data_IF_801795979024
#
_entry.id   IF_801795979024
#
_cell.length_a   1.000
_cell.length_b   1.000
_cell.length_c   1.000
_cell.angle_alpha   90.00
_cell.angle_beta   90.00
_cell.angle_gamma   90.00
#
_symmetry.space_group_name_H-M   'P 1'
#
loop_
_entity.id
_entity.type
_entity.pdbx_description
1 polymer ?
#
# COMPACT_ATOMS: atom_id res chain seq x y z
N UNK A 1 20.79 -14.69 25.48
CA UNK A 1 20.36 -15.88 24.50
C UNK A 1 18.87 -15.06 23.48
N UNK A 2 17.88 -14.72 24.76
CA UNK A 2 16.63 -14.10 24.71
C UNK A 2 16.58 -12.81 23.66
N UNK A 3 18.07 -11.84 24.11
CA UNK A 3 18.06 -10.86 23.34
C UNK A 3 18.58 -10.71 22.40
N UNK A 4 19.36 -11.65 22.23
CA UNK A 4 20.02 -12.03 20.36
C UNK A 4 18.74 -12.00 19.17
N UNK A 5 18.00 -13.10 19.70
CA UNK A 5 16.83 -13.49 19.52
C UNK A 5 15.92 -12.11 18.96
N UNK A 6 15.66 -11.83 19.74
CA UNK A 6 14.94 -10.34 19.54
C UNK A 6 15.14 -9.36 18.31
N UNK A 7 16.39 -9.23 18.57
CA UNK A 7 17.34 -8.08 17.60
C UNK A 7 17.56 -8.38 16.28
N UNK A 8 17.41 -10.01 15.99
CA UNK A 8 17.59 -10.60 14.75
C UNK A 8 16.30 -10.48 14.45
N UNK A 9 14.78 -10.55 14.94
CA UNK A 9 13.63 -10.97 14.16
C UNK A 9 13.31 -9.06 13.89
N UNK A 10 13.88 -8.02 14.93
CA UNK A 10 13.82 -6.76 14.39
C UNK A 10 14.25 -6.86 13.45
N UNK A 11 15.73 -6.79 13.20
CA UNK A 11 16.03 -6.38 11.69
C UNK A 11 15.39 -7.60 10.65
N UNK A 12 15.16 -8.60 10.58
CA UNK A 12 14.50 -8.86 9.82
C UNK A 12 13.41 -8.42 9.36
N UNK A 13 12.10 -7.84 10.35
CA UNK A 13 11.15 -7.26 10.29
C UNK A 13 11.37 -5.78 9.38
N UNK A 14 12.68 -5.52 10.20
CA UNK A 14 12.89 -3.57 9.58
C UNK A 14 13.26 -3.95 7.99
N UNK A 15 14.06 -5.37 7.45
CA UNK A 15 14.55 -5.38 5.92
C UNK A 15 13.30 -5.60 5.39
N UNK A 16 12.25 -6.33 5.44
CA UNK A 16 11.03 -6.48 4.90
C UNK A 16 10.09 -5.63 5.15
N UNK A 17 10.29 -4.68 5.26
CA UNK A 17 9.40 -2.92 5.89
C UNK A 17 10.19 -2.19 4.87
N UNK A 18 11.29 -2.43 4.90
CA UNK A 18 12.79 -1.60 4.49
C UNK A 18 11.99 -0.33 2.89
N UNK A 19 11.74 -1.53 2.31
CA UNK A 19 11.19 -1.30 1.21
C UNK A 19 9.55 -0.15 0.93
N UNK A 20 8.62 -0.60 1.88
CA UNK A 20 7.56 -0.18 2.22
C UNK A 20 7.40 1.00 3.09
N UNK A 21 8.21 1.24 4.01
CA UNK A 21 8.84 2.71 5.03
C UNK A 21 9.63 3.68 3.89
N UNK A 22 10.23 3.05 3.03
CA UNK A 22 11.26 3.99 1.77
C UNK A 22 10.25 4.48 1.40
N UNK A 23 9.04 3.53 0.45
CA UNK A 23 8.17 3.76 -0.57
C UNK A 23 7.32 4.88 -0.08
N UNK A 24 6.99 4.64 1.16
CA UNK A 24 5.94 5.72 1.52
C UNK A 24 6.31 6.84 1.91
N UNK A 25 7.68 6.84 2.39
CA UNK A 25 7.97 8.26 3.33
C UNK A 25 9.11 9.64 1.81
N UNK A 26 8.94 8.58 0.81
CA UNK A 26 9.51 9.22 -0.31
C UNK A 26 8.44 10.29 -1.14
N UNK A 27 6.98 10.00 -1.09
CA UNK A 27 5.80 11.00 -1.23
C UNK A 27 5.99 11.76 -0.63
N UNK A 28 5.82 11.65 0.61
CA UNK A 28 5.80 12.58 1.82
C UNK A 28 7.03 13.56 1.86
N UNK A 29 8.47 13.12 1.48
CA UNK A 29 9.45 14.33 1.32
C UNK A 29 8.90 14.77 -0.16
N UNK A 30 8.57 14.30 -1.25
CA UNK A 30 8.47 14.82 -2.52
C UNK A 30 7.90 16.30 -2.73
N UNK A 31 6.32 15.89 -2.22
CA UNK A 31 5.55 16.91 -1.46
C UNK A 31 5.33 18.15 -0.89
N UNK A 32 6.04 17.79 0.50
CA UNK A 32 6.60 18.72 1.76
C UNK A 32 8.06 19.69 0.40
N UNK A 33 8.69 19.44 -0.10
CA UNK A 33 10.05 19.79 -1.17
C UNK A 33 8.84 20.78 -2.38
N UNK A 34 8.16 20.71 -3.01
CA UNK A 34 7.24 21.06 -3.82
C UNK A 34 6.61 22.06 -3.20
N UNK A 35 5.86 21.80 -2.61
CA UNK A 35 5.35 22.64 -1.39
C UNK A 35 5.88 23.86 -0.56
N UNK A 36 7.44 23.45 -0.46
CA UNK A 36 8.05 24.73 0.17
C UNK A 36 8.73 25.57 -1.25
N UNK A 37 9.20 25.11 -2.05
CA UNK A 37 10.21 25.29 -3.51
C UNK A 37 8.85 25.89 -4.55
N UNK A 38 7.65 25.83 -4.59
CA UNK A 38 6.61 26.12 -6.00
C UNK A 38 5.33 26.71 -4.95
N UNK A 39 4.50 25.65 -4.58
CA UNK A 39 3.21 26.32 -3.69
C UNK A 39 2.28 25.10 -3.00
N UNK A 40 1.93 25.78 -1.90
CA UNK A 40 1.68 24.86 -0.79
C UNK A 40 0.14 24.29 -1.22
N UNK A 41 -0.62 24.68 -1.50
CA UNK A 41 -1.34 23.84 -2.41
C UNK A 41 -1.49 22.75 -2.83
N UNK A 42 0.33 22.35 -3.29
CA UNK A 42 0.38 21.24 -4.05
C UNK A 42 0.27 19.95 -2.89
N UNK A 43 0.35 19.88 -1.74
CA UNK A 43 -0.26 18.90 -1.25
C UNK A 43 -1.73 18.55 -1.70
N UNK A 44 -2.51 18.90 -2.18
CA UNK A 44 -4.40 18.68 -2.74
C UNK A 44 -3.41 17.96 -3.65
N UNK A 45 -2.58 17.55 -4.50
CA UNK A 45 -2.14 16.89 -5.99
C UNK A 45 -1.98 15.47 -5.10
N UNK A 46 -1.48 15.57 -4.18
CA UNK A 46 -1.95 13.76 -3.98
C UNK A 46 -2.76 13.53 -3.08
N UNK A 47 -4.11 14.32 -2.69
CA UNK A 47 -5.72 14.09 -2.61
C UNK A 47 -6.19 13.12 -3.98
N UNK A 48 -5.88 14.05 -4.77
CA UNK A 48 -6.35 13.45 -6.46
C UNK A 48 -5.39 11.87 -7.15
N UNK A 49 -4.24 11.60 -6.76
CA UNK A 49 -3.59 10.53 -6.91
C UNK A 49 -3.10 9.43 -5.52
N UNK A 50 -3.54 10.14 -4.63
CA UNK A 50 -3.47 8.85 -3.37
C UNK A 50 -4.25 7.85 -4.08
N UNK A 51 -5.41 7.60 -4.27
CA UNK A 51 -6.63 6.15 -4.79
C UNK A 51 -5.45 5.61 -5.73
N UNK A 52 -5.06 6.28 -6.33
CA UNK A 52 -4.14 5.76 -7.72
C UNK A 52 -2.79 4.59 -7.35
N UNK A 53 -2.41 5.19 -6.00
CA UNK A 53 -1.28 3.88 -4.92
C UNK A 53 -2.00 2.71 -5.38
N UNK A 54 -3.47 2.24 -4.87
CA UNK A 54 -3.88 1.25 -4.82
C UNK A 54 -4.16 0.37 -6.37
N UNK A 55 -3.85 1.29 -7.36
CA UNK A 55 -3.86 0.70 -8.45
C UNK A 55 -2.67 0.25 -9.12
N UNK A 56 -1.71 0.49 -8.54
CA UNK A 56 0.23 0.65 -8.14
C UNK A 56 0.23 -1.12 -7.71
N UNK A 57 -0.38 -0.89 -6.14
CA UNK A 57 -0.71 -2.16 -5.62
C UNK A 57 -1.10 -3.16 -6.35
N UNK A 58 -2.56 -3.54 -7.00
CA UNK A 58 -3.22 -4.04 -7.95
C UNK A 58 -1.87 -4.79 -8.45
N UNK A 59 -1.33 -3.89 -9.99
CA UNK A 59 -0.62 -4.20 -10.80
C UNK A 59 0.73 -4.80 -10.28
N UNK A 60 1.48 -4.67 -8.74
CA UNK A 60 2.17 -5.09 -8.24
C UNK A 60 1.83 -6.67 -8.06
N UNK A 61 0.77 -6.80 -7.34
CA UNK A 61 0.18 -8.32 -6.53
C UNK A 61 0.08 -8.86 -8.31
N UNK A 62 -0.72 -8.76 -8.99
CA UNK A 62 -0.66 -9.72 -10.28
C UNK A 62 0.03 -9.88 -11.23
N UNK A 63 1.54 -8.84 -11.49
CA UNK A 63 2.32 -9.00 -12.37
C UNK A 63 3.55 -9.28 -12.15
N UNK A 64 3.75 -8.53 -10.26
CA UNK A 64 5.08 -9.14 -9.69
C UNK A 64 5.13 -10.25 -8.92
N UNK A 65 3.75 -10.33 -7.67
CA UNK A 65 4.24 -11.24 -6.79
C UNK A 65 3.63 -12.67 -7.43
N UNK A 66 2.24 -12.63 -7.85
CA UNK A 66 1.75 -13.88 -8.73
C UNK A 66 2.74 -14.82 -9.40
N UNK A 67 3.38 -13.98 -10.54
CA UNK A 67 3.89 -15.03 -11.31
C UNK A 67 5.22 -15.20 -10.33
N UNK A 68 6.17 -14.58 -9.95
CA UNK A 68 6.88 -15.52 -8.84
C UNK A 68 6.96 -16.33 -7.99
N UNK A 69 5.35 -16.68 -7.72
CA UNK A 69 5.15 -17.37 -6.57
C UNK A 69 5.11 -18.64 -7.66
N UNK A 70 4.33 -18.70 -8.90
CA UNK A 70 4.04 -19.07 -9.95
C UNK A 70 5.72 -19.84 -10.75
N UNK A 71 6.44 -19.62 -10.61
CA UNK A 71 7.94 -19.26 -10.81
C UNK A 71 8.65 -20.86 -10.26
N UNK A 72 8.21 -20.77 -8.81
CA UNK A 72 8.84 -21.05 -8.17
C UNK A 72 8.28 -22.65 -8.06
N UNK A 73 6.70 -22.17 -7.62
CA UNK A 73 5.70 -23.62 -7.59
C UNK A 73 5.96 -24.69 -9.25
N UNK A 74 5.91 -23.53 -9.86
CA UNK A 74 5.85 -24.84 -11.57
C UNK A 74 7.54 -24.79 -12.19
N UNK A 75 8.39 -24.33 -11.72
CA UNK A 75 9.59 -24.32 -11.96
C UNK A 75 9.75 -23.69 -13.40
N UNK A 76 9.35 -22.31 -13.66
CA UNK A 76 8.90 -22.25 -14.83
C UNK A 76 9.41 -20.40 -14.85
N UNK A 77 10.93 -20.21 -14.69
CA UNK A 77 11.86 -18.79 -15.21
C UNK A 77 10.71 -18.18 -16.17
N UNK A 78 10.39 -18.42 -16.76
CA UNK A 78 9.52 -17.44 -18.38
C UNK A 78 8.14 -16.61 -17.62
N UNK A 79 7.61 -17.03 -16.11
CA UNK A 79 6.24 -16.61 -15.73
C UNK A 79 6.90 -14.96 -15.17
N UNK A 80 7.87 -15.10 -14.92
CA UNK A 80 8.14 -13.86 -14.14
C UNK A 80 8.52 -13.01 -15.07
N UNK A 81 9.47 -13.14 -16.06
CA UNK A 81 9.54 -12.01 -17.25
C UNK A 81 8.18 -11.75 -17.86
N UNK A 82 7.37 -12.68 -18.20
CA UNK A 82 6.35 -12.90 -18.85
C UNK A 82 5.22 -11.67 -17.84
N UNK A 83 5.55 -11.58 -16.99
CA UNK A 83 4.65 -10.93 -15.79
C UNK A 83 5.00 -9.51 -15.93
N UNK A 84 6.39 -9.45 -15.49
CA UNK A 84 7.19 -7.84 -15.83
C UNK A 84 6.60 -7.16 -17.65
N UNK A 85 6.66 -7.61 -18.30
CA UNK A 85 6.34 -7.50 -19.64
C UNK A 85 4.48 -6.86 -19.75
N UNK A 86 4.06 -7.34 -19.30
CA UNK A 86 2.66 -7.67 -19.00
C UNK A 86 2.50 -6.48 -18.06
N UNK A 87 2.85 -6.16 -16.96
CA UNK A 87 2.75 -5.10 -16.38
C UNK A 87 3.04 -4.09 -16.20
N UNK A 88 3.91 -4.20 -17.42
CA UNK A 88 4.52 -2.94 -18.24
C UNK A 88 3.60 -2.13 -19.31
N UNK A 89 2.82 -3.59 -19.63
CA UNK A 89 2.07 -2.89 -20.87
C UNK A 89 0.18 -2.53 -19.54
N UNK A 90 0.08 -3.28 -18.50
CA UNK A 90 -1.55 -3.12 -18.34
C UNK A 90 -0.76 -1.46 -17.29
N UNK A 91 0.60 -1.03 -16.72
CA UNK A 91 0.69 0.29 -16.18
C UNK A 91 0.24 0.86 -17.10
N UNK A 92 0.68 1.06 -18.53
CA UNK A 92 0.87 2.04 -19.17
C UNK A 92 -0.92 1.91 -19.90
N UNK A 93 -1.41 1.18 -19.97
CA UNK A 93 -2.57 1.39 -20.19
C UNK A 93 -3.91 2.09 -18.89
N UNK A 94 -3.47 1.56 -17.92
CA UNK A 94 -4.14 1.99 -16.40
C UNK A 94 -3.96 3.55 -16.30
N UNK A 95 -2.74 3.62 -16.20
CA UNK A 95 -2.10 5.22 -15.65
C UNK A 95 -2.46 6.07 -16.75
N UNK A 96 -2.39 5.24 -18.34
CA UNK A 96 -2.73 6.52 -19.51
C UNK A 96 -3.96 7.02 -19.24
N UNK A 97 -5.02 5.75 -18.97
CA UNK A 97 -6.59 6.17 -18.84
C UNK A 97 -6.65 7.43 -17.60
N UNK A 98 -6.16 7.44 -16.78
CA UNK A 98 -6.30 8.05 -16.00
C UNK A 98 -5.43 9.35 -16.07
N UNK A 99 -4.03 9.59 -16.84
CA UNK A 99 -3.85 10.23 -17.84
C UNK A 99 -4.69 11.49 -18.32
N UNK A 100 -5.04 10.77 -19.19
CA UNK A 100 -6.11 10.91 -20.26
C UNK A 100 -7.32 11.45 -19.94
N UNK A 101 -7.67 11.16 -18.49
CA UNK A 101 -8.94 11.69 -17.65
C UNK A 101 -8.61 12.64 -16.54
N UNK A 102 -7.66 13.13 -16.65
CA UNK A 102 -7.51 13.48 -15.32
C UNK A 102 -7.89 14.94 -14.94
N UNK A 103 -8.38 16.09 -15.83
CA UNK A 103 -9.27 17.14 -15.76
C UNK A 103 -10.81 16.04 -14.90
N UNK A 104 -11.06 15.00 -15.40
CA UNK A 104 -12.49 14.75 -14.92
C UNK A 104 -12.29 14.29 -13.18
N UNK A 105 -11.19 13.73 -13.25
CA UNK A 105 -10.69 13.49 -11.60
C UNK A 105 -10.37 14.82 -11.03
N UNK A 106 -9.73 15.93 -11.34
CA UNK A 106 -9.83 17.02 -11.06
C UNK A 106 -10.86 17.49 -10.55
N UNK A 107 -11.54 18.17 -11.01
CA UNK A 107 -13.02 18.73 -11.18
C UNK A 107 -14.19 17.26 -10.18
N UNK A 108 -14.08 16.10 -10.33
CA UNK A 108 -14.92 15.26 -9.18
C UNK A 108 -14.30 15.41 -8.32
N UNK A 109 -12.80 15.72 -7.95
CA UNK A 109 -12.08 16.56 -6.32
C UNK A 109 -12.60 17.76 -5.97
N UNK A 110 -13.57 18.63 -6.87
CA UNK A 110 -14.10 20.32 -6.89
C UNK A 110 -12.93 20.84 -6.66
N UNK A 111 -12.04 20.53 -7.42
CA UNK A 111 -10.40 21.17 -7.71
C UNK A 111 -10.26 22.04 -8.75
N UNK A 112 -9.60 23.18 -8.66
CA UNK A 112 -9.20 24.21 -10.12
C UNK A 112 -8.13 22.96 -11.09
N UNK A 113 -8.72 22.65 -11.88
CA UNK A 113 -7.89 21.95 -13.34
C UNK A 113 -7.06 22.74 -14.07
N UNK A 114 -6.62 24.24 -13.83
CA UNK A 114 -5.18 25.26 -13.95
C UNK A 114 -4.94 24.96 -13.21
N UNK A 115 -4.64 24.98 -11.84
CA UNK A 115 -3.44 24.79 -10.95
C UNK A 115 -3.51 23.19 -10.91
N UNK A 116 -4.21 22.39 -11.29
CA UNK A 116 -3.55 21.25 -10.72
C UNK A 116 -3.23 20.13 -11.59
N UNK A 117 -3.59 20.87 -13.13
CA UNK A 117 -3.38 19.50 -14.24
C UNK A 117 -2.03 18.75 -14.22
N UNK A 118 -1.04 19.58 -14.38
CA UNK A 118 0.30 18.97 -14.93
C UNK A 118 1.00 18.55 -13.69
N UNK A 119 0.96 18.85 -12.38
CA UNK A 119 1.48 18.25 -10.90
C UNK A 119 0.30 16.78 -11.44
N UNK A 120 -0.76 16.68 -11.33
CA UNK A 120 -1.56 15.61 -11.61
C UNK A 120 -1.02 14.33 -12.48
N UNK A 121 -0.60 15.24 -13.57
CA UNK A 121 -0.38 14.08 -14.59
C UNK A 121 1.16 14.00 -14.46
N UNK A 122 2.42 14.78 -13.57
CA UNK A 122 3.25 14.17 -13.08
C UNK A 122 2.81 13.06 -12.19
N UNK A 123 2.43 13.48 -11.22
CA UNK A 123 2.17 12.31 -10.17
C UNK A 123 1.40 10.81 -10.63
N UNK A 124 0.11 11.09 -11.56
CA UNK A 124 -0.09 9.40 -12.44
C UNK A 124 1.01 9.14 -12.93
N UNK A 125 1.96 9.91 -13.74
CA UNK A 125 3.25 9.37 -14.51
C UNK A 125 4.15 8.70 -13.52
N UNK A 126 4.75 9.76 -12.46
CA UNK A 126 4.99 8.89 -11.34
C UNK A 126 5.00 7.49 -10.61
N UNK A 127 3.74 7.59 -10.43
CA UNK A 127 3.22 6.12 -10.03
C UNK A 127 3.17 5.05 -11.07
N UNK A 128 2.68 5.24 -12.07
CA UNK A 128 3.35 4.15 -13.55
C UNK A 128 4.38 3.96 -13.33
N UNK A 129 5.61 4.74 -13.44
CA UNK A 129 7.02 4.32 -13.20
C UNK A 129 7.61 3.17 -12.27
N UNK A 130 7.08 3.74 -10.86
CA UNK A 130 6.89 3.33 -9.72
C UNK A 130 6.29 1.86 -9.56
N UNK A 131 5.38 1.67 -10.28
CA UNK A 131 4.88 -0.01 -10.99
C UNK A 131 5.44 -0.55 -11.71
N UNK A 132 6.22 -0.04 -12.40
CA UNK A 132 7.01 -0.30 -13.38
C UNK A 132 8.16 -1.42 -12.70
N UNK A 133 8.85 -0.45 -11.89
CA UNK A 133 9.70 -0.39 -10.97
C UNK A 133 10.03 -1.61 -9.82
N UNK A 134 8.83 -1.57 -9.42
CA UNK A 134 8.44 -2.11 -7.95
C UNK A 134 8.50 -3.99 -8.79
N UNK A 135 7.19 -3.95 -9.89
CA UNK A 135 7.05 -5.35 -10.62
C UNK A 135 8.81 -6.20 -10.56
N UNK A 136 9.89 -4.75 -11.44
CA UNK A 136 11.17 -5.27 -11.46
C UNK A 136 12.02 -6.06 -9.78
N UNK A 137 11.77 -5.10 -8.86
CA UNK A 137 11.99 -5.45 -7.55
C UNK A 137 11.68 -6.90 -7.10
N UNK A 138 10.56 -7.09 -7.18
CA UNK A 138 10.06 -8.38 -6.82
C UNK A 138 10.61 -9.63 -7.32
N UNK A 139 11.60 -9.23 -8.36
CA UNK A 139 12.10 -10.32 -8.81
C UNK A 139 13.67 -10.85 -8.07
N UNK A 140 14.49 -9.66 -7.85
CA UNK A 140 15.27 -9.93 -6.04
C UNK A 140 14.74 -10.68 -5.19
N UNK A 141 13.38 -9.99 -4.96
CA UNK A 141 13.13 -10.64 -3.33
C UNK A 141 12.99 -12.52 -3.64
N UNK A 142 12.16 -12.30 -5.03
CA UNK A 142 12.43 -13.97 -5.24
C UNK A 142 13.52 -14.83 -5.48
N UNK A 143 14.09 -13.97 -6.14
CA UNK A 143 15.68 -14.52 -5.40
C UNK A 143 16.66 -14.63 -4.33
N UNK A 144 16.07 -13.80 -2.81
CA UNK A 144 16.56 -13.52 -1.77
C UNK A 144 17.74 -12.81 -1.97
N UNK A 145 17.33 -12.16 -2.83
CA UNK A 145 18.80 -10.93 -3.02
C UNK A 145 18.03 -9.41 -2.51
N UNK A 146 17.64 -9.47 -1.40
CA UNK A 146 17.11 -8.68 -0.56
C UNK A 146 17.95 -7.54 -0.27
N UNK A 147 18.95 -7.51 -0.26
CA UNK A 147 20.01 -6.05 -0.26
C UNK A 147 20.26 -5.13 -0.97
N UNK A 148 20.08 -6.38 -2.56
CA UNK A 148 20.21 -5.51 -3.68
C UNK A 148 18.72 -4.67 -3.97
N UNK A 149 17.80 -5.64 -4.06
CA UNK A 149 16.59 -5.04 -3.77
C UNK A 149 16.33 -3.46 -2.91
N UNK A 150 16.61 -3.48 -2.34
CA UNK A 150 17.16 -1.92 -1.16
C UNK A 150 17.99 -0.83 -1.36
N UNK A 151 18.66 -1.55 -2.20
CA UNK A 151 19.68 -0.26 -2.86
C UNK A 151 19.29 0.11 -3.87
N UNK A 152 18.44 -0.73 -5.23
CA UNK A 152 17.77 -0.46 -5.55
C UNK A 152 16.92 0.54 -5.77
N UNK A 153 16.02 -0.03 -4.74
CA UNK A 153 14.63 1.33 -4.17
C UNK A 153 15.59 2.80 -3.32
N UNK A 154 16.67 2.52 -2.63
CA UNK A 154 17.16 3.85 -2.41
C UNK A 154 17.86 4.70 -3.84
N UNK A 155 18.33 4.05 -4.64
CA UNK A 155 18.93 4.88 -5.31
C UNK A 155 17.58 5.09 -6.46
N UNK A 156 16.70 4.48 -6.79
CA UNK A 156 15.85 5.13 -7.25
C UNK A 156 14.66 6.40 -6.38
N UNK A 157 14.14 6.34 -5.93
CA UNK A 157 13.46 7.23 -4.84
C UNK A 157 14.48 8.18 -4.44
N UNK A 158 16.55 8.18 -3.98
CA UNK A 158 17.16 9.44 -4.08
C UNK A 158 17.58 9.90 -5.33
N UNK A 159 17.37 9.46 -6.81
CA UNK A 159 17.36 9.76 -7.58
C UNK A 159 15.72 10.98 -8.16
N UNK A 160 15.00 10.52 -7.77
CA UNK A 160 13.82 11.31 -8.45
C UNK A 160 13.68 12.12 -7.40
N UNK A 161 14.05 12.32 -5.95
CA UNK A 161 13.75 13.15 -5.11
C UNK A 161 15.07 14.22 -5.54
N UNK A 162 16.66 14.04 -5.82
CA UNK A 162 17.35 14.62 -6.21
C UNK A 162 17.30 15.83 -7.30
N UNK A 163 16.77 14.55 -8.67
CA UNK A 163 16.39 15.52 -9.84
C UNK A 163 15.52 16.44 -9.87
N UNK A 164 14.18 16.39 -9.15
CA UNK A 164 13.02 17.34 -8.86
C UNK A 164 14.01 18.46 -7.73
N UNK A 165 14.35 18.32 -7.05
CA UNK A 165 15.16 19.53 -6.05
C UNK A 165 16.46 20.43 -7.36
N UNK A 166 17.35 19.72 -8.26
CA UNK A 166 17.84 19.95 -8.66
C UNK A 166 17.17 21.24 -10.09
N UNK A 167 16.55 20.39 -10.50
CA UNK A 167 15.60 21.30 -11.75
C UNK A 167 14.92 22.09 -11.06
N UNK A 168 14.44 22.16 -9.40
CA UNK A 168 13.33 23.16 -8.88
C UNK A 168 14.54 24.32 -8.52
N UNK A 169 15.53 24.15 -8.65
CA UNK A 169 17.12 25.23 -8.24
C UNK A 169 17.16 25.75 -9.47
N UNK A 170 17.43 25.40 -10.88
CA UNK A 170 17.68 25.66 -11.86
C UNK A 170 16.40 26.47 -12.97
N UNK A 171 15.65 26.03 -12.58
CA UNK A 171 14.34 26.75 -13.51
C UNK A 171 13.04 26.93 -12.51
N UNK A 172 12.17 27.82 -12.36
CA UNK A 172 10.80 27.81 -12.23
C UNK A 172 9.93 27.40 -13.32
N UNK A 173 9.69 26.97 -14.24
CA UNK A 173 9.42 26.56 -15.62
C UNK A 173 8.86 24.77 -15.00
N UNK A 174 7.67 24.96 -14.20
CA UNK A 174 6.89 23.61 -13.49
C UNK A 174 7.61 22.31 -15.15
N UNK A 175 6.75 22.61 -16.07
CA UNK A 175 7.05 21.84 -17.31
C UNK A 175 8.63 20.72 -17.01
N UNK A 176 9.39 21.75 -16.93
CA UNK A 176 10.81 21.38 -17.24
C UNK A 176 11.65 20.21 -15.90
N UNK A 177 10.80 21.03 -14.86
CA UNK A 177 10.74 20.25 -13.15
C UNK A 177 10.67 18.81 -13.83
N UNK A 178 9.51 18.91 -13.70
CA UNK A 178 8.25 17.56 -14.19
C UNK A 178 8.59 16.49 -15.11
N UNK A 179 9.27 17.53 -16.32
CA UNK A 179 9.62 16.22 -17.66
C UNK A 179 11.05 15.91 -17.22
N UNK A 180 11.91 16.57 -16.84
CA UNK A 180 13.30 16.44 -16.08
C UNK A 180 13.49 14.84 -14.80
N UNK A 181 12.70 15.50 -14.07
CA UNK A 181 12.69 13.75 -13.11
C UNK A 181 11.93 13.18 -13.72
N UNK A 182 10.78 13.10 -14.40
CA UNK A 182 10.65 11.39 -14.79
C UNK A 182 11.81 11.08 -15.52
N UNK A 183 12.14 11.80 -16.68
CA UNK A 183 13.10 11.68 -17.55
C UNK A 183 14.05 10.57 -16.66
N UNK A 184 14.61 10.97 -15.59
CA UNK A 184 15.48 10.38 -14.86
C UNK A 184 15.19 9.17 -14.32
N UNK A 185 14.12 9.24 -13.41
CA UNK A 185 13.46 7.90 -13.34
C UNK A 185 13.56 6.55 -14.67
N UNK A 186 13.18 7.12 -15.83
CA UNK A 186 12.93 6.36 -16.69
C UNK A 186 14.32 5.71 -17.38
N UNK A 187 15.17 6.51 -17.30
CA UNK A 187 16.47 6.50 -17.39
C UNK A 187 17.13 5.33 -16.31
N UNK A 188 16.97 5.36 -15.46
CA UNK A 188 17.26 4.07 -14.66
C UNK A 188 16.26 3.31 -14.40
N UNK A 189 15.08 3.08 -15.11
CA UNK A 189 14.36 1.73 -14.93
C UNK A 189 15.00 1.24 -16.39
N UNK A 190 15.51 1.93 -17.52
CA UNK A 190 16.12 1.13 -18.90
C UNK A 190 17.59 0.82 -18.10
N UNK A 191 18.31 1.52 -17.51
CA UNK A 191 19.87 0.89 -16.68
C UNK A 191 19.55 -0.22 -16.04
N UNK A 192 18.35 -0.29 -14.77
CA UNK A 192 18.13 -1.11 -14.49
C UNK A 192 17.80 -2.34 -14.88
N UNK A 193 17.12 -2.34 -16.11
CA UNK A 193 16.69 -3.46 -16.75
C UNK A 193 17.71 -4.37 -17.74
N UNK A 194 18.60 -3.23 -18.34
CA UNK A 194 19.49 -3.70 -19.53
C UNK A 194 20.93 -4.66 -18.37
N UNK A 195 20.72 -3.92 -17.01
CA UNK A 195 21.98 -4.44 -15.91
C UNK A 195 21.16 -6.08 -15.67
N UNK A 196 20.38 -6.41 -15.20
CA UNK A 196 19.68 -7.06 -14.31
C UNK A 196 18.82 -8.03 -14.95
N UNK A 197 18.18 -7.94 -16.54
CA UNK A 197 17.20 -8.94 -17.21
C UNK A 197 17.93 -9.51 -18.51
N UNK A 198 17.58 -10.68 -18.30
CA UNK A 198 18.25 -11.69 -19.34
C UNK A 198 16.85 -11.78 -20.67
N UNK A 199 17.46 -12.26 -21.71
CA UNK A 199 16.19 -12.77 -22.70
C UNK A 199 15.25 -13.54 -22.38
N UNK A 200 14.18 -13.40 -22.52
CA UNK A 200 13.60 -14.49 -22.13
C UNK A 200 12.09 -14.99 -23.47
N UNK A 201 11.63 -15.86 -23.24
CA UNK A 201 10.69 -16.22 -24.20
C UNK A 201 9.57 -15.83 -23.38
N UNK A 202 8.48 -15.69 -23.95
CA UNK A 202 7.09 -14.89 -23.33
C UNK A 202 5.96 -16.11 -23.51
N UNK A 203 5.24 -16.05 -21.95
CA UNK A 203 4.80 -17.48 -21.80
C UNK A 203 3.56 -16.74 -20.98
N UNK A 204 2.30 -16.90 -21.93
CA UNK A 204 1.37 -16.49 -21.54
C UNK A 204 0.10 -16.98 -20.55
N UNK A 205 1.12 -18.53 -19.74
CA UNK A 205 0.50 -19.18 -18.43
C UNK A 205 0.21 -18.29 -17.50
N UNK A 206 1.47 -17.13 -17.60
CA UNK A 206 1.38 -16.08 -16.11
C UNK A 206 -0.19 -15.80 -16.08
N UNK A 207 -0.83 -15.64 -16.73
CA UNK A 207 -2.57 -15.14 -16.24
C UNK A 207 -3.00 -16.28 -15.43
N UNK A 208 -2.47 -17.37 -15.37
CA UNK A 208 -2.49 -18.39 -14.38
C UNK A 208 -2.41 -18.24 -13.10
N UNK A 209 -1.36 -17.16 -12.97
CA UNK A 209 -0.47 -17.23 -11.55
C UNK A 209 -1.45 -16.46 -10.48
N UNK A 210 -2.56 -15.10 -11.47
CA UNK A 210 -3.45 -14.45 -10.51
C UNK A 210 -4.32 -14.93 -9.25
N UNK A 211 -4.36 -16.53 -9.64
CA UNK A 211 -4.85 -17.18 -8.14
C UNK A 211 -4.37 -16.88 -7.73
N UNK A 212 -2.80 -16.72 -7.17
CA UNK A 212 -1.78 -17.12 -6.09
C UNK A 212 -1.83 -15.90 -5.14
N UNK A 213 -2.70 -14.71 -6.04
CA UNK A 213 -2.40 -13.21 -4.97
C UNK A 213 -3.48 -12.25 -5.69
N UNK A 214 -4.97 -13.29 -5.82
CA UNK A 214 -5.72 -12.49 -6.22
C UNK A 214 -6.63 -11.68 -5.21
N UNK A 215 -6.47 -12.47 -3.74
CA UNK A 215 -6.98 -11.72 -2.71
C UNK A 215 -6.48 -10.28 -2.54
N UNK A 216 -5.13 -10.17 -2.33
CA UNK A 216 -4.39 -9.09 -1.92
C UNK A 216 -4.42 -7.62 -3.19
N UNK A 217 -4.71 -8.43 -4.28
CA UNK A 217 -5.10 -7.47 -5.92
C UNK A 217 -6.41 -7.15 -5.59
N UNK A 218 -7.86 -7.78 -5.03
CA UNK A 218 -8.66 -7.62 -4.78
C UNK A 218 -8.80 -6.45 -3.83
N UNK A 219 -8.30 -6.86 -2.80
CA UNK A 219 -8.33 -5.61 -1.58
C UNK A 219 -7.97 -4.45 -1.94
N UNK A 220 -6.85 -4.27 -2.58
CA UNK A 220 -6.17 -3.48 -3.51
C UNK A 220 -7.21 -2.36 -4.11
N UNK A 221 -8.21 -2.79 -4.94
CA UNK A 221 -9.24 -2.70 -6.01
C UNK A 221 -10.12 -2.24 -5.20
N UNK A 222 -10.31 -2.42 -3.87
CA UNK A 222 -11.47 -2.02 -3.11
C UNK A 222 -11.06 -1.10 -2.66
N UNK A 223 -9.76 -1.00 -2.14
CA UNK A 223 -9.24 0.29 -1.41
C UNK A 223 -9.26 1.48 -2.00
N UNK A 224 -8.87 0.85 -3.48
CA UNK A 224 -8.91 2.28 -4.70
C UNK A 224 -10.30 3.04 -4.41
N UNK A 225 -11.17 2.21 -4.76
CA UNK A 225 -12.65 2.83 -4.29
C UNK A 225 -12.92 3.25 -3.27
N UNK A 226 -12.64 2.62 -2.11
CA UNK A 226 -13.01 3.61 -0.27
C UNK A 226 -12.54 4.74 -0.70
N UNK A 227 -10.94 5.05 -1.23
CA UNK A 227 -10.41 6.37 -1.02
C UNK A 227 -10.67 7.16 -2.08
N UNK A 228 -11.05 6.90 -2.84
CA UNK A 228 -11.84 7.55 -3.83
C UNK A 228 -13.13 8.14 -3.89
N UNK A 229 -13.80 7.14 -3.75
CA UNK A 229 -15.16 8.30 -2.71
C UNK A 229 -15.19 8.88 -1.63
N UNK A 230 -14.31 8.29 -0.45
CA UNK A 230 -13.66 9.03 0.39
C UNK A 230 -13.57 10.40 0.24
N UNK A 231 -12.34 10.45 -0.42
CA UNK A 231 -11.84 11.60 -0.86
C UNK A 231 -12.93 12.73 -1.50
N UNK A 232 -13.60 11.99 -2.20
CA UNK A 232 -14.41 13.06 -3.14
C UNK A 232 -15.29 13.68 -2.23
N UNK A 233 -15.75 12.74 -1.26
CA UNK A 233 -17.25 13.13 -0.31
C UNK A 233 -16.37 14.34 1.11
N UNK A 234 -15.15 13.56 1.06
CA UNK A 234 -14.07 15.26 1.70
C UNK A 234 -14.59 16.54 1.28
N UNK A 235 -14.27 16.28 0.17
CA UNK A 235 -14.24 17.68 -0.64
C UNK A 235 -15.36 18.08 -1.14
N UNK A 236 -16.83 17.66 -0.62
CA UNK A 236 -17.73 18.37 -0.35
C UNK A 236 -18.14 19.06 0.33
N UNK A 237 -17.31 18.67 1.74
CA UNK A 237 -17.84 19.46 3.17
C UNK A 237 -16.66 20.65 3.04
N UNK A 238 -15.78 20.36 2.22
CA UNK A 238 -14.58 21.70 1.64
C UNK A 238 -13.14 21.27 1.54
N UNK A 239 -12.45 22.32 1.27
CA UNK A 239 -10.91 22.17 1.30
C UNK A 239 -10.31 21.57 2.24
N UNK A 240 -10.28 22.13 3.04
CA UNK A 240 -9.85 22.33 4.59
C UNK A 240 -9.99 20.86 5.33
N UNK A 241 -11.08 19.91 4.79
CA UNK A 241 -11.60 18.27 5.31
C UNK A 241 -10.73 17.49 4.24
N UNK A 242 -11.01 18.32 3.15
CA UNK A 242 -9.31 17.91 2.17
C UNK A 242 -8.36 17.17 2.66
N UNK A 243 -8.03 18.45 3.10
CA UNK A 243 -6.58 18.91 3.33
C UNK A 243 -6.38 18.26 4.26
N UNK A 244 -6.86 17.78 5.40
CA UNK A 244 -6.87 17.44 6.37
C UNK A 244 -6.22 15.65 6.54
N UNK A 245 -7.57 15.32 6.14
CA UNK A 245 -7.98 13.74 5.67
C UNK A 245 -6.70 13.67 4.72
N UNK A 246 -5.87 13.98 3.62
CA UNK A 246 -4.71 14.13 3.26
C UNK A 246 -3.89 14.47 4.01
N UNK A 247 -3.44 15.08 4.82
CA UNK A 247 -2.45 15.05 5.71
C UNK A 247 -2.00 13.94 6.64
N UNK A 248 -3.29 13.37 7.14
CA UNK A 248 -3.71 12.65 8.10
C UNK A 248 -2.96 11.15 7.48
N UNK A 249 -3.34 10.80 6.29
CA UNK A 249 -3.11 9.57 5.43
C UNK A 249 -1.99 10.09 4.71
N UNK A 250 -1.23 10.85 4.58
CA UNK A 250 -0.07 10.90 4.32
C UNK A 250 1.22 10.62 5.44
N UNK A 251 0.70 11.22 6.59
CA UNK A 251 1.77 10.58 7.99
C UNK A 251 1.61 9.11 8.24
N UNK A 252 0.49 8.68 8.03
CA UNK A 252 -0.03 7.20 8.43
C UNK A 252 0.33 6.56 7.64
N UNK A 253 0.50 6.95 6.48
CA UNK A 253 1.03 5.78 5.49
C UNK A 253 1.89 4.71 5.52
N UNK A 254 3.33 4.96 6.12
CA UNK A 254 4.44 4.53 6.69
C UNK A 254 3.74 3.73 7.93
N UNK A 255 3.18 3.55 8.42
CA UNK A 255 2.64 2.82 9.62
C UNK A 255 1.93 1.42 8.79
N UNK A 256 0.90 1.91 7.98
CA UNK A 256 -0.15 0.80 7.55
C UNK A 256 0.85 -0.04 6.74
N UNK A 257 1.51 0.31 5.82
CA UNK A 257 2.46 -0.32 4.42
C UNK A 257 3.76 -1.16 6.00
N UNK A 258 4.07 -0.88 6.93
CA UNK A 258 4.62 -1.27 7.48
C UNK A 258 4.11 -2.43 8.33
N UNK A 259 2.76 -2.67 8.31
CA UNK A 259 1.92 -3.76 8.89
C UNK A 259 1.64 -4.69 7.86
N UNK A 260 1.84 -4.48 6.78
CA UNK A 260 1.88 -5.60 5.79
C UNK A 260 2.58 -6.18 5.62
N UNK A 261 4.28 -5.27 5.86
CA UNK A 261 5.08 -6.52 5.94
C UNK A 261 5.25 -7.38 7.43
N UNK A 262 4.95 -7.01 8.60
CA UNK A 262 4.67 -7.84 9.64
C UNK A 262 4.15 -8.92 9.48
N UNK A 263 2.38 -8.81 8.55
CA UNK A 263 1.70 -9.84 8.41
C UNK A 263 2.36 -11.11 7.50
N UNK A 264 3.26 -10.17 6.28
CA UNK A 264 4.11 -11.25 5.42
C UNK A 264 5.08 -11.99 6.14
N UNK A 265 5.66 -11.26 7.22
CA UNK A 265 6.45 -11.88 8.06
C UNK A 265 6.02 -13.18 8.09
N UNK A 266 4.41 -13.16 9.37
CA UNK A 266 3.79 -13.90 10.13
C UNK A 266 3.28 -15.07 8.95
N UNK A 267 3.33 -15.16 7.70
CA UNK A 267 2.39 -15.97 6.75
C UNK A 267 3.71 -16.79 6.67
N UNK A 268 5.22 -16.25 6.32
CA UNK A 268 6.48 -16.94 6.27
C UNK A 268 6.54 -17.83 7.55
N UNK A 269 6.56 -16.98 8.59
CA UNK A 269 6.65 -17.99 9.74
C UNK A 269 5.72 -19.32 10.33
N UNK A 270 4.49 -18.96 9.39
CA UNK A 270 3.60 -19.90 9.91
C UNK A 270 3.96 -21.27 8.55
N UNK A 271 4.04 -20.93 7.64
CA UNK A 271 4.49 -21.79 6.56
C UNK A 271 5.95 -22.33 6.94
N UNK A 272 6.65 -22.42 7.53
CA UNK A 272 7.83 -22.82 8.10
C UNK A 272 7.18 -23.81 9.54
N UNK A 273 6.25 -23.70 10.16
CA UNK A 273 5.78 -23.76 11.62
C UNK A 273 6.41 -23.39 12.53
N UNK A 274 7.04 -22.12 12.29
CA UNK A 274 7.89 -21.13 13.21
C UNK A 274 7.17 -20.04 13.98
N UNK A 275 5.81 -20.20 13.77
CA UNK A 275 5.05 -18.89 14.35
C UNK A 275 4.46 -19.20 15.46
N UNK A 276 4.98 -17.61 16.49
CA UNK A 276 4.22 -17.77 18.13
C UNK A 276 3.87 -16.10 17.71
N UNK A 277 2.24 -16.06 18.21
CA UNK A 277 1.67 -15.10 18.34
C UNK A 277 2.12 -14.01 19.30
N UNK A 278 2.42 -14.86 20.49
CA UNK A 278 3.03 -13.66 21.39
C UNK A 278 3.91 -13.03 21.07
N UNK A 279 4.88 -13.64 20.75
CA UNK A 279 6.21 -12.70 19.94
C UNK A 279 5.90 -12.00 18.56
N UNK A 280 4.94 -12.66 17.63
CA UNK A 280 4.30 -11.34 16.30
C UNK A 280 4.28 -10.38 16.65
N UNK A 281 3.10 -10.31 17.93
CA UNK A 281 2.11 -9.73 18.28
C UNK A 281 2.85 -8.43 19.54
N UNK A 282 3.81 -9.03 19.98
CA UNK A 282 4.72 -7.95 20.66
C UNK A 282 5.89 -7.27 19.56
N UNK A 283 6.41 -7.50 18.39
CA UNK A 283 7.14 -6.96 17.56
C UNK A 283 6.36 -6.49 16.89
N UNK A 284 5.06 -6.45 16.78
CA UNK A 284 4.11 -5.40 15.88
C UNK A 284 4.14 -4.27 16.53
N UNK A 285 3.78 -4.51 17.82
CA UNK A 285 3.58 -3.18 18.79
C UNK A 285 5.08 -1.96 18.95
N UNK A 286 5.87 -3.01 19.29
CA UNK A 286 7.21 -2.06 19.40
C UNK A 286 7.52 -1.63 18.12
N UNK A 287 7.31 -2.14 16.88
CA UNK A 287 7.54 -1.24 15.77
C UNK A 287 6.41 -0.26 15.21
N UNK A 288 5.05 -0.57 15.93
CA UNK A 288 3.97 0.38 15.73
C UNK A 288 4.67 1.61 16.88
N UNK A 289 5.36 1.84 17.92
CA UNK A 289 5.99 2.54 18.83
C UNK A 289 7.06 3.30 18.46
N UNK A 290 8.16 2.58 17.52
CA UNK A 290 8.95 3.44 16.56
C UNK A 290 8.28 4.24 15.53
N UNK A 291 7.13 3.79 14.84
CA UNK A 291 6.62 4.45 13.67
C UNK A 291 5.76 5.79 14.60
N UNK A 292 4.99 5.40 15.43
CA UNK A 292 4.47 6.76 16.03
C UNK A 292 5.53 8.25 16.46
N UNK A 293 6.49 7.70 16.88
CA UNK A 293 7.91 8.68 16.79
C UNK A 293 7.63 9.44 15.62
N UNK A 294 8.17 8.29 14.63
CA UNK A 294 7.66 9.20 13.15
C UNK A 294 6.70 10.17 12.53
N UNK A 295 5.03 9.37 13.12
CA UNK A 295 4.39 10.49 13.29
C UNK A 295 4.43 11.65 13.24
N UNK A 296 4.81 11.90 14.83
CA UNK A 296 4.75 13.37 15.49
C UNK A 296 6.05 13.78 14.87
N UNK A 297 7.04 13.31 14.82
CA UNK A 297 8.19 13.60 13.76
C UNK A 297 7.96 14.40 12.75
N UNK A 298 6.91 13.93 11.58
CA UNK A 298 6.69 14.14 10.14
C UNK A 298 5.32 15.19 10.93
N UNK A 299 4.67 15.14 11.63
CA UNK A 299 3.64 16.40 11.79
C UNK A 299 4.81 17.30 12.41
N UNK A 300 5.89 17.79 13.09
CA UNK A 300 6.26 18.56 13.62
C UNK A 300 6.36 19.27 12.42
N UNK A 301 7.83 18.85 11.69
CA UNK A 301 8.13 19.19 10.43
C UNK A 301 7.23 19.33 9.03
N UNK A 302 5.96 18.94 9.09
CA UNK A 302 4.72 18.97 8.00
C UNK A 302 4.02 20.59 8.23
N UNK A 303 3.28 20.57 9.43
CA UNK A 303 2.64 21.12 9.88
C UNK A 303 2.72 22.70 9.81
N UNK A 304 4.27 23.16 9.66
CA UNK A 304 4.81 24.40 9.66
C UNK A 304 4.29 24.88 8.08
N UNK A 305 4.51 24.05 7.30
CA UNK A 305 4.67 24.29 5.57
C UNK A 305 3.01 24.25 5.22
N UNK A 306 2.23 24.21 6.02
CA UNK A 306 0.52 24.20 5.76
C UNK A 306 -0.15 24.74 6.65
N UNK A 307 -1.32 25.23 5.72
CA UNK A 307 -2.57 26.23 6.70
C UNK A 307 -3.26 25.25 7.00
N UNK A 308 -3.15 24.30 7.84
CA UNK A 308 -4.56 22.99 8.76
C UNK A 308 -5.26 23.91 9.20
N UNK A 309 -6.74 22.72 9.00
CA UNK A 309 -7.28 22.97 10.59
C UNK A 309 -6.83 22.19 11.59
N UNK A 310 -6.86 22.59 12.42
CA UNK A 310 -5.74 21.51 13.56
C UNK A 310 -7.07 20.57 14.45
N UNK A 311 -7.97 20.97 14.25
CA UNK A 311 -9.63 20.60 14.50
C UNK A 311 -9.79 19.80 13.92
N UNK A 312 -9.48 19.14 12.99
CA UNK A 312 -9.89 18.69 11.47
C UNK A 312 -8.75 17.30 11.94
N UNK A 313 -7.43 17.79 11.62
CA UNK A 313 -6.55 17.09 11.72
C UNK A 313 -6.53 16.01 12.98
N UNK A 314 -6.86 16.50 14.16
CA UNK A 314 -6.70 16.14 15.55
C UNK A 314 -7.85 14.63 15.39
N UNK A 315 -9.27 15.27 14.97
CA UNK A 315 -10.41 14.30 14.58
C UNK A 315 -10.10 12.82 13.60
N UNK A 316 -9.86 13.49 12.42
CA UNK A 316 -9.16 12.10 11.40
C UNK A 316 -7.59 11.47 12.24
N UNK A 317 -6.68 11.84 12.75
CA UNK A 317 -5.80 11.20 12.96
C UNK A 317 -5.76 10.40 14.75
N UNK A 318 -7.28 10.53 14.78
CA UNK A 318 -7.31 10.01 16.65
C UNK A 318 -8.01 8.81 15.71
N UNK A 319 -8.58 8.74 14.90
CA UNK A 319 -9.18 7.58 14.88
C UNK A 319 -8.26 6.78 13.98
N UNK A 320 -7.67 7.20 13.21
CA UNK A 320 -6.13 6.31 12.63
C UNK A 320 -5.28 5.56 13.30
N UNK A 321 -4.86 6.53 14.56
CA UNK A 321 -4.15 5.77 15.73
C UNK A 321 -4.95 5.22 16.77
N UNK A 322 -6.13 4.96 17.03
CA UNK A 322 -6.96 4.11 17.52
C UNK A 322 -7.31 2.96 16.41
N UNK A 323 -7.40 2.61 15.17
CA UNK A 323 -7.10 2.01 14.15
C UNK A 323 -5.60 0.79 14.05
N UNK A 324 -4.95 1.58 14.04
CA UNK A 324 -3.58 1.17 13.81
C UNK A 324 -3.12 0.51 15.76
N UNK A 325 -3.75 0.76 16.37
CA UNK A 325 -3.52 0.01 17.47
C UNK A 325 -4.12 -1.07 17.69
N UNK A 326 -5.34 -1.19 17.43
CA UNK A 326 -5.88 -2.65 16.41
C UNK A 326 -5.88 -3.52 16.28
N UNK A 327 -5.48 -2.83 14.61
CA UNK A 327 -4.75 -3.89 13.27
C UNK A 327 -4.30 -4.73 13.91
N UNK A 328 -2.82 -4.74 14.21
CA UNK A 328 -2.35 -6.26 15.00
C UNK A 328 -2.75 -7.30 15.71
N UNK A 329 -3.63 -6.86 16.14
CA UNK A 329 -4.57 -7.42 17.28
C UNK A 329 -5.67 -8.94 16.21
N UNK A 330 -6.15 -7.96 15.09
CA UNK A 330 -7.20 -8.47 14.14
C UNK A 330 -6.05 -9.55 13.30
N UNK A 331 -4.87 -8.65 12.13
CA UNK A 331 -4.61 -8.87 11.20
C UNK A 331 -3.59 -9.83 11.20
N UNK A 332 -3.06 -10.09 12.18
CA UNK A 332 -2.14 -11.10 13.26
C UNK A 332 -3.18 -12.98 13.18
N UNK A 333 -4.48 -12.65 13.69
CA UNK A 333 -5.49 -13.67 13.79
C UNK A 333 -5.63 -13.67 12.66
N UNK A 334 -6.44 -13.12 11.47
CA UNK A 334 -6.73 -13.80 10.22
C UNK A 334 -5.85 -14.11 9.23
N UNK A 335 -4.15 -13.38 9.19
CA UNK A 335 -3.68 -14.80 8.98
C UNK A 335 -3.19 -15.72 9.42
N UNK A 336 -3.32 -16.52 10.76
CA UNK A 336 -3.09 -17.51 11.21
C UNK A 336 -4.68 -18.42 10.87
N UNK A 337 -5.82 -17.77 10.75
CA UNK A 337 -6.82 -18.67 10.37
C UNK A 337 -7.61 -18.54 9.24
N UNK A 338 -6.88 -18.22 8.10
CA UNK A 338 -6.73 -18.26 7.00
C UNK A 338 -6.02 -19.19 6.07
N UNK A 339 -4.67 -19.75 6.95
CA UNK A 339 -3.64 -20.57 6.65
C UNK A 339 -4.17 -21.75 7.31
N UNK A 340 -4.58 -21.82 8.63
CA UNK A 340 -4.78 -22.88 9.43
C UNK A 340 -6.35 -23.32 9.77
N UNK A 341 -7.24 -22.74 9.52
CA UNK A 341 -8.48 -22.61 9.24
C UNK A 341 -9.50 -22.58 8.16
N UNK A 342 -9.68 -21.61 7.60
CA UNK A 342 -10.26 -21.45 6.07
C UNK A 342 -10.43 -20.27 5.75
N UNK A 343 -9.48 -19.62 4.36
CA UNK A 343 -8.80 -19.19 3.82
C UNK A 343 -10.46 -18.45 3.06
N UNK A 344 -11.61 -18.93 2.66
CA UNK A 344 -13.04 -18.69 2.30
C UNK A 344 -13.34 -17.99 2.99
N UNK A 345 -13.87 -18.40 4.23
CA UNK A 345 -14.30 -17.63 5.29
C UNK A 345 -13.48 -16.26 5.89
N UNK A 346 -12.13 -16.43 5.87
CA UNK A 346 -11.26 -15.26 5.84
C UNK A 346 -11.59 -13.89 5.10
N UNK A 347 -11.39 -14.93 3.64
CA UNK A 347 -11.91 -13.52 2.68
C UNK A 347 -13.04 -13.17 2.38
N UNK A 348 -14.16 -13.52 2.86
CA UNK A 348 -15.60 -13.34 3.03
C UNK A 348 -15.57 -12.56 4.12
N UNK A 349 -14.55 -12.77 5.39
CA UNK A 349 -14.64 -11.34 6.19
C UNK A 349 -14.17 -10.41 5.83
N UNK A 350 -13.21 -10.53 5.08
CA UNK A 350 -12.50 -9.60 4.27
C UNK A 350 -13.03 -8.31 3.59
N UNK A 351 -14.12 -9.15 3.00
CA UNK A 351 -15.02 -8.42 1.72
C UNK A 351 -16.32 -8.21 2.27
N UNK A 352 -17.04 -8.36 3.44
CA UNK A 352 -17.89 -7.84 4.60
C UNK A 352 -16.79 -6.74 5.04
N UNK A 353 -16.00 -6.69 5.63
CA UNK A 353 -15.50 -5.10 6.16
C UNK A 353 -14.57 -4.31 5.44
N UNK A 354 -14.59 -5.05 3.92
CA UNK A 354 -14.15 -3.50 2.65
C UNK A 354 -15.63 -3.07 2.24
N UNK A 355 -16.24 -3.47 2.10
CA UNK A 355 -17.94 -3.30 2.16
C UNK A 355 -18.83 -2.55 3.10
N UNK A 356 -18.26 -2.82 4.02
CA UNK A 356 -18.50 -1.73 5.39
C UNK A 356 -18.23 -0.01 5.13
N UNK A 357 -16.82 -0.60 4.56
CA UNK A 357 -16.02 1.08 4.36
C UNK A 357 -16.57 1.76 3.02
N UNK A 358 -16.38 0.54 2.08
CA UNK A 358 -17.28 1.18 1.05
C UNK A 358 -18.89 2.01 1.09
N UNK A 359 -19.19 1.28 2.05
CA UNK A 359 -21.12 1.77 1.73
C UNK A 359 -20.88 3.26 2.64
N UNK A 360 -19.81 3.25 3.89
CA UNK A 360 -19.42 4.29 4.67
C UNK A 360 -18.93 5.44 4.02
N UNK A 361 -18.30 5.33 2.51
CA UNK A 361 -17.64 6.63 2.52
C UNK A 361 -18.88 7.05 1.24
N UNK A 362 -19.87 7.28 1.02
CA UNK A 362 -21.03 7.47 0.32
C UNK A 362 -22.50 8.09 1.43
N UNK A 363 -21.94 8.29 2.71
CA UNK A 363 -22.65 8.87 3.66
C UNK A 363 -22.14 10.32 3.60
N UNK A 364 -23.54 10.93 3.34
CA UNK A 364 -23.26 12.45 3.42
C UNK A 364 -22.50 13.19 4.75
N UNK A 365 -21.81 12.53 5.69
CA UNK A 365 -21.18 12.95 6.97
C UNK A 365 -19.66 13.04 6.39
N UNK A 366 -18.89 14.64 6.82
CA UNK A 366 -17.63 14.62 6.68
C UNK A 366 -16.43 13.91 6.92
N UNK A 367 -16.73 13.34 8.10
CA UNK A 367 -16.11 11.69 8.77
C UNK A 367 -16.07 10.54 8.31
N UNK A 368 -16.92 10.43 7.22
CA UNK A 368 -17.51 8.89 6.75
C UNK A 368 -16.37 7.93 6.34
N UNK A 369 -15.68 8.26 5.68
CA UNK A 369 -14.08 7.21 5.48
C UNK A 369 -13.45 7.07 7.38
N UNK A 370 -13.54 7.39 8.01
CA UNK A 370 -12.44 7.06 9.06
C UNK A 370 -13.80 6.67 9.91
N UNK A 371 -14.85 7.19 10.40
CA UNK A 371 -16.01 5.89 11.03
C UNK A 371 -15.80 4.64 9.86
N UNK A 372 -16.36 4.87 9.23
CA UNK A 372 -16.50 3.39 8.07
C UNK A 372 -15.00 2.85 8.13
N UNK A 373 -13.80 3.00 8.43
CA UNK A 373 -12.84 2.52 8.85
C UNK A 373 -12.73 2.04 10.20
N UNK A 374 -13.22 2.49 11.30
CA UNK A 374 -13.71 2.43 12.51
C UNK A 374 -14.37 0.82 12.72
N UNK A 375 -15.79 1.29 12.18
CA UNK A 375 -17.04 0.06 12.32
C UNK A 375 -15.89 -0.81 11.40
N UNK A 376 -14.98 -0.98 10.09
CA UNK A 376 -15.08 -2.36 9.80
C UNK A 376 -13.91 -2.64 10.52
N UNK A 377 -12.88 -1.98 11.52
CA UNK A 377 -11.78 -2.36 12.14
C UNK A 377 -12.02 -3.21 13.65
N UNK A 378 -13.26 -2.52 14.11
CA UNK A 378 -14.20 -2.98 15.11
C UNK A 378 -14.90 -4.69 14.79
N UNK A 379 -15.65 -4.60 13.50
CA UNK A 379 -16.19 -5.68 13.10
C UNK A 379 -15.08 -6.89 12.48
N UNK A 380 -13.79 -6.19 12.24
CA UNK A 380 -12.96 -7.79 12.32
C UNK A 380 -12.27 -8.32 13.49
N UNK A 381 -12.22 -7.11 14.50
CA UNK A 381 -11.47 -7.82 16.03
C UNK A 381 -12.68 -8.34 16.50
N UNK A 382 -13.96 -8.31 16.28
CA UNK A 382 -15.30 -8.99 16.74
C UNK A 382 -15.14 -10.22 15.84
N UNK A 383 -15.12 -10.50 14.82
CA UNK A 383 -15.44 -11.45 14.03
C UNK A 383 -14.22 -12.87 14.25
N UNK A 384 -13.08 -12.02 13.88
CA UNK A 384 -11.91 -12.88 14.01
C UNK A 384 -11.41 -13.91 15.32
N UNK A 385 -12.20 -12.64 16.67
CA UNK A 385 -12.41 -13.69 17.77
C UNK A 385 -12.91 -14.66 18.17
N UNK A 386 -13.80 -14.48 17.29
CA UNK A 386 -15.19 -15.42 17.84
C UNK A 386 -15.12 -16.57 16.17
N UNK A 387 -13.83 -16.53 15.23
CA UNK A 387 -13.95 -17.91 14.60
C UNK A 387 -12.79 -18.48 15.17
N UNK A 388 -11.47 -17.86 15.83
CA UNK A 388 -10.17 -18.25 16.70
C UNK A 388 -11.11 -19.15 17.83
N UNK A 389 -12.28 -18.39 18.56
CA UNK A 389 -13.03 -19.32 19.69
C UNK A 389 -13.18 -20.89 18.86
N UNK A 390 -13.70 -20.74 17.49
CA UNK A 390 -15.04 -21.75 16.68
C UNK A 390 -13.39 -22.94 16.84
N UNK A 391 -12.34 -22.21 16.03
CA UNK A 391 -10.65 -23.27 15.59
C UNK A 391 -10.61 -23.94 16.82
N UNK A 392 -10.48 -22.86 17.83
CA UNK A 392 -9.76 -23.40 19.17
C UNK A 392 -10.46 -25.34 19.71
N UNK A 393 -12.03 -24.65 19.42
CA UNK A 393 -12.72 -25.79 19.76
C UNK A 393 -12.72 -27.26 19.03
N UNK A 394 -12.78 -26.79 17.98
CA UNK A 394 -12.58 -27.70 16.99
C UNK A 394 -11.00 -28.49 16.99
N UNK A 395 -10.10 -27.79 17.58
CA UNK A 395 -8.64 -28.29 17.21
C UNK A 395 -8.37 -28.97 18.88
N UNK A 396 -9.47 -28.90 19.93
CA UNK A 396 -9.19 -29.45 21.18
C UNK A 396 -10.59 -30.54 21.49
N UNK A 397 -11.11 -30.87 20.09
CA UNK A 397 -11.82 -32.16 20.13
C UNK A 397 -13.19 -32.45 20.32
N UNK A 398 -13.44 -30.96 21.07
CA UNK A 398 -14.54 -30.73 20.93
C UNK A 398 -15.42 -30.82 20.16
N UNK A 399 -16.08 -31.53 19.18
CA UNK A 399 -16.87 -32.02 18.44
C UNK A 399 -17.98 -31.33 18.11
N UNK A 400 -17.88 -30.52 17.09
CA UNK A 400 -18.93 -29.07 16.56
C UNK A 400 -19.94 -30.45 15.51
N UNK A 401 -21.00 -30.81 15.40
CA UNK A 401 -21.96 -31.52 14.80
C UNK A 401 -22.38 -30.75 13.89
N UNK A 402 -22.16 -29.82 13.33
CA UNK A 402 -22.61 -28.80 12.44
C UNK A 402 -22.31 -28.81 10.91
N UNK A 403 -21.21 -29.21 10.77
CA UNK A 403 -20.63 -29.38 9.44
C UNK A 403 -20.79 -30.02 8.44
N UNK A 404 -21.66 -31.14 9.02
CA UNK A 404 -21.66 -32.22 7.73
C UNK A 404 -23.00 -32.00 6.75
N UNK A 405 -24.09 -30.89 6.96
CA UNK A 405 -24.69 -30.98 6.25
C UNK A 405 -24.85 -29.84 4.71
N UNK A 406 -23.44 -29.05 4.88
CA UNK A 406 -23.41 -28.38 3.39
C UNK A 406 -22.29 -28.96 2.72
N UNK A 407 -22.06 -29.68 2.48
CA UNK A 407 -20.65 -30.88 1.71
C UNK A 407 -21.63 -32.02 0.67
N UNK A 408 -22.62 -32.21 1.25
CA UNK A 408 -23.79 -33.50 0.67
C UNK A 408 -24.48 -32.64 -0.31
N UNK A 409 -24.13 -31.75 -1.02
CA UNK A 409 -25.14 -31.12 -1.54
C UNK A 409 -24.98 -29.88 -2.49
N UNK A 410 -24.07 -30.48 -3.38
CA UNK A 410 -24.25 -29.99 -4.85
C UNK A 410 -23.64 -31.27 -5.50
#
# INVERSE_FOLDING_TARGET
MVMRLGVEVMKRLLKISFDSLFFSLMPILQWFLLGLLIDKNLINVFSITYPLQFMYSLIKSIFGVAPNIQAEKESNKNSVMSGLVLGIFFTFLIFGLFAINVDNFIRFMNMDVQIYHNFCLFSIAQLGLHSIFVIMIEKFYYEEKNTKANIHIILFNVLSLFSLFVFSLITKDQVIIITGSLLMMVIFIIVMYMLEFEKFKMDFKVFKSIKYDSVDALDSLLFFFIYFFGLSNASNFGVEYLAALNFVALITDCQWDSFAAINEAAKIDLAKNKYDNRKSLKNAYRLLFILYSTIILMFIIMYNGYELNLGLVAIYLSVEIFDLAIYPIYSLKTCYLNLEYSSVKMTTNMFIASGIRVVSSFLPIPFCTSLGQLISSIYQLITTNIYMKKFKKIKSGEKEYEFRTIESGV
#
